data_IF_810423392493
#
_entry.id   IF_810423392493
#
_cell.length_a   1.000
_cell.length_b   1.000
_cell.length_c   1.000
_cell.angle_alpha   90.00
_cell.angle_beta   90.00
_cell.angle_gamma   90.00
#
_symmetry.space_group_name_H-M   'P 1'
#
loop_
_entity.id
_entity.type
_entity.pdbx_description
1 polymer ?
#
# COMPACT_ATOMS: atom_id res chain seq x y z
N UNK A 1 12.07 15.98 3.73
CA UNK A 1 10.81 15.01 4.42
C UNK A 1 11.01 13.52 3.99
N UNK A 2 12.00 13.36 4.60
CA UNK A 2 11.50 11.71 4.16
C UNK A 2 11.11 11.32 4.17
N UNK A 3 9.74 10.29 3.36
CA UNK A 3 8.92 9.31 2.68
C UNK A 3 8.54 8.38 3.58
N UNK A 4 7.56 8.04 4.09
CA UNK A 4 7.15 6.64 5.29
C UNK A 4 7.44 5.48 4.20
N UNK A 5 7.24 5.35 2.82
CA UNK A 5 8.07 4.78 1.96
C UNK A 5 9.27 4.09 1.87
N UNK A 6 10.28 5.39 2.42
CA UNK A 6 11.70 5.10 2.36
C UNK A 6 11.83 4.43 3.54
N UNK A 7 11.19 4.54 4.55
CA UNK A 7 11.48 4.17 6.10
C UNK A 7 10.54 2.62 5.90
N UNK A 8 9.73 2.21 5.64
CA UNK A 8 9.14 0.80 4.72
C UNK A 8 10.46 0.15 4.41
N UNK A 9 11.38 0.76 3.08
CA UNK A 9 12.06 0.34 2.29
C UNK A 9 13.06 -0.13 3.17
N UNK A 10 13.82 0.63 4.02
CA UNK A 10 14.81 0.67 5.03
C UNK A 10 14.60 -0.50 5.68
N UNK A 11 13.23 -0.65 6.27
CA UNK A 11 13.39 -1.70 7.61
C UNK A 11 12.86 -3.23 6.96
N UNK A 12 12.61 -3.18 5.65
CA UNK A 12 12.47 -4.37 4.74
C UNK A 12 13.65 -4.89 4.21
N UNK A 13 14.70 -4.03 3.85
CA UNK A 13 16.03 -4.09 3.47
C UNK A 13 16.76 -5.06 4.69
N UNK A 14 16.71 -4.07 5.93
CA UNK A 14 17.01 -4.68 6.75
C UNK A 14 16.79 -6.31 7.42
N UNK A 15 15.54 -6.73 7.27
CA UNK A 15 15.05 -8.11 7.31
C UNK A 15 15.26 -8.83 5.94
N UNK A 16 15.45 -8.50 5.43
CA UNK A 16 15.75 -9.58 4.05
C UNK A 16 17.49 -9.95 3.80
N UNK A 17 18.40 -8.96 4.89
CA UNK A 17 19.92 -9.41 4.93
C UNK A 17 20.09 -11.02 5.14
N UNK A 18 20.79 -11.58 4.79
CA UNK A 18 21.23 -13.10 5.21
C UNK A 18 22.45 -12.19 6.43
N UNK A 19 22.05 -13.12 7.94
CA UNK A 19 23.28 -12.48 8.47
C UNK A 19 24.25 -13.03 8.71
N UNK A 20 24.88 -11.92 8.82
CA UNK A 20 26.57 -12.13 8.50
C UNK A 20 26.65 -11.98 10.29
N UNK A 21 27.17 -12.46 10.73
CA UNK A 21 27.33 -12.88 12.76
C UNK A 21 28.01 -11.56 13.16
N UNK A 22 27.54 -10.93 13.72
CA UNK A 22 28.69 -10.40 14.68
C UNK A 22 27.72 -9.93 16.04
N UNK A 23 28.00 -11.12 17.17
CA UNK A 23 26.84 -10.32 18.41
C UNK A 23 27.44 -9.04 19.19
N UNK A 24 26.75 -8.17 19.14
CA UNK A 24 26.80 -6.90 19.83
C UNK A 24 26.95 -7.28 21.29
N UNK A 25 28.30 -6.95 22.22
CA UNK A 25 28.37 -7.43 24.17
C UNK A 25 27.12 -6.25 24.55
N UNK A 26 26.00 -6.94 25.30
CA UNK A 26 25.54 -6.17 26.15
C UNK A 26 25.80 -6.41 27.36
N UNK A 27 26.67 -4.67 27.56
CA UNK A 27 26.87 -5.09 29.18
C UNK A 27 25.98 -5.16 29.94
N UNK A 28 25.76 -6.30 30.44
CA UNK A 28 24.58 -6.50 31.85
C UNK A 28 25.05 -5.64 32.75
N UNK A 29 24.19 -4.15 33.25
CA UNK A 29 24.22 -3.75 34.72
C UNK A 29 23.65 -4.44 35.87
N UNK A 30 23.68 -5.63 35.93
CA UNK A 30 22.98 -5.55 37.20
C UNK A 30 24.21 -7.27 37.17
N UNK A 31 25.31 -7.26 37.98
CA UNK A 31 25.85 -8.69 38.74
C UNK A 31 24.75 -8.97 40.47
N UNK A 32 23.43 -9.28 40.08
CA UNK A 32 22.90 -9.52 40.89
C UNK A 32 23.63 -11.08 41.48
N UNK A 33 24.43 -10.65 42.17
CA UNK A 33 25.15 -12.22 42.94
C UNK A 33 26.27 -11.60 44.14
N UNK A 34 26.16 -10.62 45.04
CA UNK A 34 27.15 -10.62 46.15
C UNK A 34 26.64 -9.87 47.66
N UNK A 35 24.49 -9.82 47.29
CA UNK A 35 24.36 -9.64 48.88
C UNK A 35 23.70 -10.66 49.70
N UNK A 36 24.45 -11.40 49.81
CA UNK A 36 23.61 -13.02 50.49
C UNK A 36 24.49 -12.94 51.55
N UNK A 37 24.53 -11.83 52.51
CA UNK A 37 24.41 -12.67 54.40
C UNK A 37 23.47 -11.84 54.81
N UNK A 38 23.00 -12.48 56.54
CA UNK A 38 21.96 -11.84 56.99
C UNK A 38 22.47 -11.42 58.31
N UNK A 39 22.01 -10.41 58.49
CA UNK A 39 22.56 -10.23 60.22
C UNK A 39 21.74 -9.33 60.43
N UNK A 40 20.94 -9.99 61.51
CA UNK A 40 20.00 -9.17 62.60
C UNK A 40 20.14 -7.68 63.08
N UNK A 41 19.22 -7.14 62.67
CA UNK A 41 19.57 -5.27 63.55
C UNK A 41 17.71 -4.88 63.75
N UNK A 42 17.11 -5.32 64.57
CA UNK A 42 16.32 -4.88 65.10
C UNK A 42 15.82 -3.70 64.91
N UNK A 43 14.99 -3.08 64.22
CA UNK A 43 14.89 -2.19 63.49
C UNK A 43 13.63 -1.78 63.35
N UNK A 44 12.38 -1.08 64.05
CA UNK A 44 10.95 -0.99 63.49
C UNK A 44 11.03 -0.28 62.47
N UNK A 45 10.69 -0.70 61.26
CA UNK A 45 10.59 0.26 60.31
C UNK A 45 9.00 0.51 60.00
N UNK A 46 9.18 1.54 60.36
CA UNK A 46 7.27 2.31 60.13
C UNK A 46 7.49 2.43 59.03
N UNK A 47 6.44 2.40 57.64
CA UNK A 47 6.55 3.19 56.68
C UNK A 47 6.12 4.22 56.92
N UNK A 48 6.42 5.74 56.54
CA UNK A 48 6.12 7.23 56.67
C UNK A 48 4.78 7.25 55.61
N UNK A 49 3.41 7.70 56.53
CA UNK A 49 2.60 8.17 55.94
C UNK A 49 2.84 8.78 54.58
N UNK A 50 2.19 7.95 53.39
CA UNK A 50 2.26 8.84 52.13
C UNK A 50 1.03 9.43 51.87
N UNK A 51 1.34 10.81 51.96
CA UNK A 51 0.44 12.27 51.91
C UNK A 51 1.73 13.88 51.82
N UNK A 52 2.02 13.69 50.77
CA UNK A 52 2.68 15.01 50.66
C UNK A 52 2.30 15.13 48.92
N UNK A 53 0.87 15.63 48.71
CA UNK A 53 0.89 16.24 47.05
C UNK A 53 1.79 17.59 47.32
N UNK A 54 2.98 17.71 46.45
CA UNK A 54 3.39 18.60 46.74
C UNK A 54 3.35 20.17 46.08
N UNK A 55 1.85 20.16 45.79
CA UNK A 55 0.99 21.18 44.72
C UNK A 55 0.26 22.28 45.51
N UNK A 56 0.28 23.29 45.26
CA UNK A 56 -0.76 24.23 45.96
C UNK A 56 -1.69 23.77 45.02
N UNK A 57 -3.30 23.58 45.65
CA UNK A 57 -4.58 23.67 44.96
C UNK A 57 -4.52 24.43 43.58
N UNK A 58 -3.86 25.39 43.38
CA UNK A 58 -3.78 26.56 42.32
C UNK A 58 -3.21 25.70 41.04
N UNK A 59 -2.04 24.97 41.56
CA UNK A 59 -0.67 24.41 40.68
C UNK A 59 -1.67 23.11 40.41
N UNK A 60 -2.80 22.52 40.73
CA UNK A 60 -2.91 21.44 40.45
C UNK A 60 -4.31 21.55 39.28
N UNK A 61 -5.05 22.86 39.74
CA UNK A 61 -5.71 23.29 38.58
C UNK A 61 -5.26 23.57 37.54
N UNK A 62 -4.29 24.09 37.56
CA UNK A 62 -3.40 25.28 36.26
C UNK A 62 -2.53 23.30 35.90
N UNK A 63 -2.52 22.51 36.28
CA UNK A 63 -1.83 20.93 35.53
C UNK A 63 -2.85 20.73 34.79
N UNK A 64 -4.48 20.37 35.88
CA UNK A 64 -5.27 19.67 35.03
C UNK A 64 -5.87 20.39 33.68
N UNK A 65 -5.83 22.12 33.64
CA UNK A 65 -6.48 22.36 32.33
C UNK A 65 -5.17 22.38 31.45
N UNK A 66 -4.10 22.32 31.78
CA UNK A 66 -3.06 22.02 30.35
C UNK A 66 -3.07 20.95 30.02
N UNK A 67 -3.56 19.79 31.12
CA UNK A 67 -3.53 18.41 30.49
C UNK A 67 -5.19 18.26 29.89
N UNK A 68 -6.07 19.05 29.64
CA UNK A 68 -7.49 19.14 28.98
C UNK A 68 -7.01 19.70 28.04
N UNK A 69 -6.35 20.86 28.02
CA UNK A 69 -5.70 21.42 26.15
C UNK A 69 -4.92 20.55 25.67
N UNK A 70 -3.83 19.82 26.37
CA UNK A 70 -3.05 19.06 24.91
C UNK A 70 -4.16 17.64 25.17
N UNK A 71 -4.88 17.40 25.51
CA UNK A 71 -5.58 16.19 25.06
C UNK A 71 -6.56 17.01 23.97
N UNK A 72 -7.30 18.08 24.14
CA UNK A 72 -8.41 18.52 23.31
C UNK A 72 -7.47 19.04 21.40
N UNK A 73 -6.34 19.04 21.67
CA UNK A 73 -5.43 19.72 20.68
C UNK A 73 -5.25 17.97 20.17
N UNK A 74 -4.68 16.79 20.92
CA UNK A 74 -4.38 15.69 20.30
C UNK A 74 -5.80 14.89 19.64
N UNK A 75 -7.00 14.89 20.02
CA UNK A 75 -8.01 15.16 19.52
C UNK A 75 -8.49 15.68 18.35
N UNK A 76 -7.94 16.41 18.11
CA UNK A 76 -8.34 17.81 16.97
C UNK A 76 -7.55 17.65 15.77
N UNK A 77 -6.17 17.13 16.34
CA UNK A 77 -5.39 16.55 15.64
C UNK A 77 -5.12 15.61 14.98
N UNK A 78 -5.61 14.34 15.80
CA UNK A 78 -6.31 13.01 15.30
C UNK A 78 -7.47 13.23 14.27
N UNK A 79 -8.52 14.30 14.39
CA UNK A 79 -9.74 14.36 13.63
C UNK A 79 -9.24 14.99 11.93
N UNK A 80 -8.44 15.73 12.37
CA UNK A 80 -7.61 16.43 10.94
C UNK A 80 -6.69 15.15 10.35
N UNK A 81 -6.15 14.54 11.13
CA UNK A 81 -5.26 13.10 10.48
C UNK A 81 -6.23 12.52 9.39
N UNK A 82 -7.58 12.12 10.18
CA UNK A 82 -8.53 11.19 9.97
C UNK A 82 -9.42 11.70 8.94
N UNK A 83 -9.29 12.78 8.84
CA UNK A 83 -10.32 13.83 6.85
C UNK A 83 -9.16 13.64 5.79
N UNK A 84 -7.76 14.19 6.72
CA UNK A 84 -6.72 14.07 5.54
C UNK A 84 -6.93 12.78 4.91
N UNK A 85 -6.53 11.70 5.33
CA UNK A 85 -6.57 9.87 4.66
C UNK A 85 -7.74 10.04 4.04
N UNK A 86 -8.77 10.45 4.93
CA UNK A 86 -10.28 9.71 3.90
C UNK A 86 -10.21 10.76 2.89
N UNK A 87 -9.35 12.59 3.20
CA UNK A 87 -9.54 12.89 1.50
C UNK A 87 -9.23 12.12 0.57
N UNK A 88 -7.49 11.87 0.87
CA UNK A 88 -6.77 11.22 0.16
C UNK A 88 -7.11 9.99 -0.44
N UNK A 89 -7.69 9.37 0.12
CA UNK A 89 -8.39 7.99 -0.43
C UNK A 89 -8.97 8.01 -1.57
N UNK A 90 -10.33 8.85 -1.21
CA UNK A 90 -10.98 9.59 -2.12
C UNK A 90 -10.55 10.03 -3.44
N UNK A 91 -9.45 10.56 -3.53
CA UNK A 91 -8.70 11.31 -4.63
C UNK A 91 -8.08 9.77 -5.13
N UNK A 92 -7.58 9.04 -4.43
CA UNK A 92 -6.84 7.69 -5.53
C UNK A 92 -8.26 6.75 -6.01
N UNK A 93 -8.80 6.85 -5.42
CA UNK A 93 -10.57 6.22 -6.12
C UNK A 93 -10.67 6.83 -7.21
N UNK A 94 -10.90 7.92 -7.00
CA UNK A 94 -11.48 8.73 -7.86
C UNK A 94 -10.54 8.55 -9.67
N UNK A 95 -9.17 9.17 -9.09
CA UNK A 95 -8.27 8.80 -10.18
C UNK A 95 -8.11 7.37 -11.12
N UNK A 96 -8.12 5.98 -9.57
CA UNK A 96 -8.42 4.96 -10.49
C UNK A 96 -9.95 4.53 -11.32
N UNK A 97 -10.64 5.25 -11.25
CA UNK A 97 -11.63 5.29 -11.53
C UNK A 97 -12.32 5.80 -13.11
N UNK A 98 -11.59 6.74 -13.39
CA UNK A 98 -11.11 7.69 -14.32
C UNK A 98 -10.37 6.95 -15.33
N UNK A 99 -9.02 6.64 -14.57
CA UNK A 99 -7.80 5.82 -15.53
C UNK A 99 -8.97 4.18 -16.19
N UNK A 100 -9.76 3.56 -15.14
CA UNK A 100 -10.19 2.45 -16.07
C UNK A 100 -11.02 2.60 -16.85
N UNK A 101 -11.88 3.96 -16.41
CA UNK A 101 -13.17 4.76 -17.91
C UNK A 101 -11.99 4.82 -19.12
N UNK A 102 -10.77 5.72 -18.77
CA UNK A 102 -9.79 5.87 -20.05
C UNK A 102 -9.45 4.50 -21.24
N UNK A 103 -8.71 3.88 -19.74
CA UNK A 103 -9.02 2.73 -20.48
C UNK A 103 -9.86 2.04 -21.31
N UNK A 104 -11.10 1.35 -20.94
CA UNK A 104 -12.16 1.15 -21.40
C UNK A 104 -12.39 1.80 -22.78
N UNK A 105 -12.42 3.05 -22.81
CA UNK A 105 -12.81 3.95 -23.94
C UNK A 105 -11.83 3.59 -24.71
N UNK A 106 -10.15 3.21 -24.82
CA UNK A 106 -9.69 3.32 -25.81
C UNK A 106 -9.50 1.96 -25.86
N UNK A 107 -10.03 0.99 -25.55
CA UNK A 107 -9.83 -0.64 -25.69
C UNK A 107 -11.27 -0.86 -26.86
N UNK A 108 -12.39 0.66 -26.67
CA UNK A 108 -13.57 0.21 -27.88
C UNK A 108 -13.34 0.75 -28.46
N UNK A 109 -12.56 1.80 -28.72
CA UNK A 109 -12.53 2.37 -30.50
C UNK A 109 -10.95 1.98 -30.63
N UNK A 110 -10.15 1.51 -30.31
CA UNK A 110 -9.21 0.36 -30.79
C UNK A 110 -10.20 -0.71 -31.46
N UNK A 111 -11.02 -1.72 -30.68
CA UNK A 111 -11.71 -2.94 -30.90
C UNK A 111 -13.05 -2.29 -32.36
N UNK A 112 -13.18 -1.15 -32.50
CA UNK A 112 -14.15 -0.16 -33.48
C UNK A 112 -13.54 0.27 -34.78
N UNK A 113 -11.81 0.65 -34.50
CA UNK A 113 -11.29 0.46 -35.53
C UNK A 113 -10.97 -0.86 -36.06
N UNK A 114 -10.35 -1.61 -35.74
CA UNK A 114 -10.22 -3.29 -35.78
C UNK A 114 -11.42 -3.55 -36.69
N UNK A 115 -12.74 -3.49 -36.03
CA UNK A 115 -14.06 -4.05 -36.45
C UNK A 115 -14.12 -3.36 -38.48
N UNK A 116 -13.90 -2.21 -38.07
CA UNK A 116 -13.83 -1.59 -39.54
C UNK A 116 -12.88 -2.15 -40.40
N UNK A 117 -11.90 -2.32 -39.98
CA UNK A 117 -10.57 -2.87 -40.62
C UNK A 117 -10.50 -4.02 -41.49
N UNK A 118 -11.57 -5.06 -40.04
CA UNK A 118 -11.23 -6.39 -40.60
C UNK A 118 -12.25 -6.64 -41.87
N UNK A 119 -14.03 -5.48 -41.76
CA UNK A 119 -14.64 -5.47 -42.20
C UNK A 119 -14.32 -5.37 -43.77
N UNK A 120 -13.46 -4.58 -43.84
CA UNK A 120 -12.68 -3.72 -45.54
C UNK A 120 -11.87 -4.92 -45.73
N UNK A 121 -10.85 -5.60 -45.23
CA UNK A 121 -10.20 -6.61 -45.57
C UNK A 121 -10.97 -7.89 -45.76
N UNK A 122 -12.48 -8.13 -45.04
CA UNK A 122 -12.92 -9.53 -45.46
C UNK A 122 -13.61 -9.08 -46.86
N UNK A 123 -13.56 -8.00 -47.53
CA UNK A 123 -14.50 -7.36 -48.27
C UNK A 123 -13.30 -7.69 -49.58
N UNK A 124 -12.30 -7.35 -49.43
CA UNK A 124 -11.30 -7.16 -50.24
C UNK A 124 -10.56 -8.65 -50.71
N UNK A 125 -10.65 -9.58 -49.35
CA UNK A 125 -10.16 -10.72 -49.07
C UNK A 125 -10.54 -11.55 -50.33
N UNK A 126 -9.92 -12.61 -51.08
CA UNK A 126 -10.32 -13.21 -52.35
C UNK A 126 -10.19 -14.72 -51.99
N UNK A 127 -11.58 -15.00 -52.09
CA UNK A 127 -11.92 -16.58 -51.35
C UNK A 127 -11.08 -17.93 -51.79
N UNK A 128 -9.99 -17.65 -53.48
CA UNK A 128 -9.97 -18.54 -54.23
C UNK A 128 -7.97 -17.98 -53.49
N UNK A 129 -8.00 -17.67 -53.19
CA UNK A 129 -6.63 -16.85 -52.44
C UNK A 129 -5.89 -17.80 -51.24
N UNK A 130 -4.84 -18.49 -51.58
CA UNK A 130 -4.19 -19.58 -50.07
C UNK A 130 -4.73 -18.33 -48.95
N UNK A 131 -4.85 -17.41 -49.04
CA UNK A 131 -5.22 -16.67 -47.11
C UNK A 131 -6.64 -16.73 -47.34
N UNK A 132 -7.42 -16.81 -47.98
CA UNK A 132 -8.53 -17.00 -48.55
C UNK A 132 -8.91 -18.14 -47.34
N UNK A 133 -8.78 -19.46 -48.56
CA UNK A 133 -8.70 -20.50 -48.04
C UNK A 133 -8.29 -21.05 -46.76
N UNK A 134 -7.04 -20.08 -46.25
CA UNK A 134 -6.54 -20.54 -44.76
C UNK A 134 -7.42 -19.80 -44.12
N UNK A 135 -8.57 -18.71 -44.32
CA UNK A 135 -8.97 -18.17 -43.31
C UNK A 135 -10.52 -18.11 -43.44
N UNK A 136 -10.92 -19.39 -44.14
CA UNK A 136 -11.89 -19.90 -44.00
C UNK A 136 -12.06 -21.08 -42.71
N UNK A 137 -10.70 -21.81 -42.85
CA UNK A 137 -10.95 -22.59 -41.85
C UNK A 137 -10.71 -22.40 -40.35
N UNK A 138 -9.79 -21.34 -40.40
CA UNK A 138 -9.48 -20.35 -39.19
C UNK A 138 -10.86 -19.65 -38.64
N UNK A 139 -11.93 -19.31 -38.92
CA UNK A 139 -12.92 -18.72 -39.34
C UNK A 139 -13.80 -19.58 -38.18
N UNK A 140 -14.16 -21.15 -38.59
CA UNK A 140 -14.93 -21.89 -38.11
C UNK A 140 -14.29 -22.01 -36.55
N UNK A 141 -14.08 -21.67 -36.43
CA UNK A 141 -13.75 -21.59 -34.78
C UNK A 141 -14.19 -20.29 -34.20
N UNK A 142 -14.67 -19.78 -34.99
CA UNK A 142 -14.92 -18.48 -34.29
C UNK A 142 -16.68 -17.97 -34.60
N UNK A 143 -17.50 -18.13 -33.79
CA UNK A 143 -19.01 -17.38 -34.25
C UNK A 143 -19.35 -16.44 -35.24
N UNK A 144 -18.25 -15.98 -35.68
CA UNK A 144 -18.49 -15.07 -36.94
C UNK A 144 -16.86 -14.98 -37.94
N UNK A 145 -16.82 -14.82 -39.28
CA UNK A 145 -15.85 -14.50 -39.92
C UNK A 145 -15.01 -13.07 -39.44
N UNK A 146 -16.27 -12.18 -38.85
CA UNK A 146 -16.04 -10.69 -38.49
C UNK A 146 -14.85 -11.00 -37.26
N UNK A 147 -15.42 -12.02 -36.12
CA UNK A 147 -14.17 -12.12 -34.92
C UNK A 147 -13.09 -12.82 -35.37
N UNK A 148 -13.38 -13.45 -36.14
CA UNK A 148 -11.75 -14.60 -36.68
C UNK A 148 -10.85 -13.25 -37.18
N UNK A 149 -11.53 -12.08 -38.42
CA UNK A 149 -10.96 -11.00 -38.83
C UNK A 149 -10.07 -10.39 -37.92
N UNK A 150 -10.68 -9.97 -36.55
CA UNK A 150 -10.55 -8.91 -36.11
C UNK A 150 -9.25 -9.30 -34.90
N UNK A 151 -9.11 -10.79 -34.72
CA UNK A 151 -7.99 -11.37 -34.26
C UNK A 151 -6.84 -11.65 -34.77
N UNK A 152 -7.21 -12.29 -35.89
CA UNK A 152 -6.08 -11.95 -37.61
C UNK A 152 -5.81 -10.99 -37.68
N UNK A 153 -6.68 -9.49 -37.58
CA UNK A 153 -5.69 -8.36 -37.72
C UNK A 153 -4.78 -7.87 -36.54
N UNK A 154 -5.32 -8.15 -35.50
CA UNK A 154 -4.82 -8.06 -34.24
C UNK A 154 -3.27 -8.60 -33.81
N UNK A 155 -3.73 -10.18 -34.08
CA UNK A 155 -2.41 -10.95 -33.96
C UNK A 155 -1.15 -9.96 -35.12
N UNK A 156 -1.62 -9.65 -36.60
CA UNK A 156 -0.93 -9.13 -36.99
C UNK A 156 -0.13 -8.00 -36.84
N UNK A 157 -0.85 -7.07 -35.89
CA UNK A 157 -0.55 -5.84 -35.14
C UNK A 157 1.02 -6.33 -34.64
N UNK A 158 0.53 -7.21 -33.40
CA UNK A 158 1.37 -7.32 -32.46
C UNK A 158 2.55 -8.43 -32.57
N UNK A 159 2.59 -9.25 -34.23
CA UNK A 159 3.71 -9.43 -34.69
C UNK A 159 4.20 -8.55 -35.68
N UNK A 160 4.25 -7.62 -35.91
CA UNK A 160 4.62 -6.26 -36.66
C UNK A 160 5.42 -5.40 -35.76
N UNK A 161 5.25 -5.46 -34.44
CA UNK A 161 5.94 -4.44 -33.65
C UNK A 161 6.99 -5.10 -32.69
N UNK A 162 7.14 -6.45 -32.82
CA UNK A 162 8.68 -7.09 -33.10
C UNK A 162 9.68 -6.63 -33.30
#
# INVERSE_FOLDING_TARGET
>A
MESIDDLLAQIKAEYQAPKSTQPPKKKSILDEAEFAKPTSGSGSYQPPPRTQTWLSPAEENLLADLKAEFKQQEQAEEIKKQEQVRQEQVRQEEQLREAQLRSQQREQKRREALTQQATEWLKKLNPKSEEGLWFEEFSYSYPSKLEAAIDYLQALRETSIG
#
